data_IF_999587488402
#
_entry.id   IF_999587488402
#
_cell.length_a   1.000
_cell.length_b   1.000
_cell.length_c   1.000
_cell.angle_alpha   90.00
_cell.angle_beta   90.00
_cell.angle_gamma   90.00
#
_symmetry.space_group_name_H-M   'P 1'
#
loop_
_entity.id
_entity.type
_entity.pdbx_description
1 polymer ?
#
# COMPACT_ATOMS: atom_id res chain seq x y z
N UNK A 1 35.64 -15.76 -3.18
CA UNK A 1 35.02 -15.35 -2.34
C UNK A 1 33.64 -15.50 -3.07
N UNK A 2 32.39 -16.49 -2.51
CA UNK A 2 31.29 -16.62 -2.85
C UNK A 2 30.38 -15.29 -2.47
N UNK A 3 30.00 -14.96 -3.33
CA UNK A 3 28.62 -14.14 -3.75
C UNK A 3 27.68 -14.21 -2.75
N UNK A 4 27.72 -13.92 -1.45
CA UNK A 4 26.12 -14.40 -0.45
C UNK A 4 25.42 -13.32 -1.18
N UNK A 5 24.11 -13.86 -1.23
CA UNK A 5 23.16 -12.69 -1.47
C UNK A 5 22.64 -11.97 -0.05
N UNK A 6 22.48 -11.09 -0.47
CA UNK A 6 22.04 -10.04 0.80
C UNK A 6 20.61 -10.50 1.78
N UNK A 7 21.22 -10.12 3.40
CA UNK A 7 20.21 -10.45 3.40
C UNK A 7 19.51 -9.66 4.37
N UNK A 8 18.11 -10.37 4.93
CA UNK A 8 17.38 -8.82 5.34
C UNK A 8 17.47 -8.64 6.95
N UNK A 9 17.38 -7.83 7.11
CA UNK A 9 17.31 -7.20 8.47
C UNK A 9 16.43 -7.49 9.32
N UNK A 10 16.88 -7.64 11.05
CA UNK A 10 15.20 -8.02 11.68
C UNK A 10 14.21 -7.16 11.49
N UNK A 11 14.23 -5.70 11.06
CA UNK A 11 13.22 -4.66 11.19
C UNK A 11 12.77 -5.37 9.85
N UNK A 12 13.32 -5.71 8.76
CA UNK A 12 12.54 -5.46 7.47
C UNK A 12 11.37 -7.24 7.52
N UNK A 13 12.16 -8.10 8.25
CA UNK A 13 11.46 -9.25 8.65
C UNK A 13 10.29 -9.34 9.65
N UNK A 14 10.33 -8.50 10.81
CA UNK A 14 9.38 -7.94 11.68
C UNK A 14 7.78 -7.15 11.13
N UNK A 15 8.92 -6.40 9.64
CA UNK A 15 7.41 -5.77 9.29
C UNK A 15 6.72 -6.94 8.68
N UNK A 16 6.82 -8.08 8.23
CA UNK A 16 6.19 -8.89 7.46
C UNK A 16 5.19 -9.35 8.18
N UNK A 17 5.19 -9.30 9.69
CA UNK A 17 4.36 -9.72 10.35
C UNK A 17 2.90 -10.01 10.40
N UNK A 18 1.88 -10.50 10.08
CA UNK A 18 0.71 -9.92 9.96
C UNK A 18 -0.08 -9.33 11.24
N UNK A 19 0.24 -9.91 12.43
CA UNK A 19 -0.27 -8.83 13.58
C UNK A 19 1.20 -8.87 15.01
N UNK A 20 0.47 -8.31 15.90
CA UNK A 20 1.45 -7.95 17.26
C UNK A 20 1.95 -9.46 17.33
N UNK A 21 1.06 -10.28 17.75
CA UNK A 21 0.98 -11.59 18.21
C UNK A 21 1.65 -12.99 17.95
N UNK A 22 1.56 -12.72 16.25
CA UNK A 22 2.79 -13.47 15.29
C UNK A 22 3.74 -12.82 15.41
N UNK A 23 4.43 -11.71 15.42
CA UNK A 23 5.84 -10.90 15.60
C UNK A 23 6.17 -11.36 17.09
N UNK A 24 5.49 -11.78 17.96
CA UNK A 24 5.93 -11.93 19.67
C UNK A 24 6.32 -13.45 19.15
N UNK A 25 4.80 -13.66 18.07
CA UNK A 25 5.71 -15.72 18.75
C UNK A 25 6.93 -15.84 17.37
N UNK A 26 6.83 -14.86 16.28
CA UNK A 26 7.86 -15.73 15.58
C UNK A 26 9.39 -14.81 16.05
N UNK A 27 9.33 -14.39 16.67
CA UNK A 27 11.18 -13.76 17.58
C UNK A 27 11.47 -14.68 18.56
N UNK A 28 10.60 -15.32 19.24
CA UNK A 28 11.03 -16.74 19.91
C UNK A 28 10.94 -17.75 19.32
N UNK A 29 10.61 -17.88 17.63
CA UNK A 29 11.66 -18.77 16.92
C UNK A 29 12.54 -18.43 15.94
N UNK A 30 13.32 -17.42 16.61
CA UNK A 30 14.31 -16.67 15.63
C UNK A 30 15.86 -17.19 16.30
N UNK A 31 15.21 -17.97 17.28
CA UNK A 31 16.89 -18.45 17.50
C UNK A 31 16.99 -20.29 16.89
N UNK A 32 18.26 -20.62 16.91
CA UNK A 32 18.84 -22.27 16.33
C UNK A 32 18.26 -23.09 16.73
N UNK A 33 17.92 -23.24 18.09
CA UNK A 33 17.89 -24.21 18.96
C UNK A 33 16.78 -25.35 18.25
N UNK A 34 14.85 -24.68 18.00
CA UNK A 34 14.12 -25.66 17.10
C UNK A 34 14.16 -26.16 16.08
N UNK A 35 15.34 -25.36 15.39
CA UNK A 35 15.90 -25.75 13.94
C UNK A 35 16.35 -26.95 13.77
N UNK A 36 16.36 -27.32 12.52
CA UNK A 36 16.98 -28.30 12.04
C UNK A 36 17.08 -28.70 10.22
N UNK A 37 17.65 -28.90 9.35
CA UNK A 37 17.81 -29.33 8.05
C UNK A 37 17.80 -27.25 7.13
N UNK A 38 18.40 -26.54 8.14
CA UNK A 38 18.63 -25.33 7.50
C UNK A 38 19.79 -25.11 5.93
N UNK A 39 18.89 -24.52 5.21
CA UNK A 39 19.32 -23.92 4.28
C UNK A 39 19.16 -22.88 3.76
N UNK A 40 19.77 -22.20 2.57
CA UNK A 40 19.48 -20.73 2.05
C UNK A 40 19.82 -21.19 0.21
N UNK A 41 19.73 -20.69 -0.75
CA UNK A 41 20.57 -20.17 -1.78
C UNK A 41 20.82 -18.76 -2.17
N UNK A 42 21.87 -18.53 -2.81
CA UNK A 42 21.84 -17.14 -3.52
C UNK A 42 20.31 -16.53 -4.52
N UNK A 43 20.25 -17.73 -4.96
CA UNK A 43 18.62 -16.92 -5.87
C UNK A 43 17.44 -16.39 -4.83
N UNK A 44 17.37 -16.68 -3.45
CA UNK A 44 16.38 -16.28 -2.77
C UNK A 44 15.76 -17.37 -1.96
N UNK A 45 15.80 -19.00 -2.37
CA UNK A 45 15.16 -19.04 -1.21
C UNK A 45 15.51 -19.57 0.23
N UNK A 46 14.83 -19.46 1.51
CA UNK A 46 15.37 -19.90 2.60
C UNK A 46 14.14 -21.02 3.28
N UNK A 47 14.89 -22.51 3.92
CA UNK A 47 14.22 -23.36 4.29
C UNK A 47 14.48 -24.02 5.64
N UNK A 48 14.08 -24.40 6.29
CA UNK A 48 14.07 -25.66 7.87
C UNK A 48 12.90 -26.03 8.26
N UNK A 49 13.29 -26.96 8.89
CA UNK A 49 12.53 -27.92 9.74
C UNK A 49 12.38 -27.14 11.16
N UNK A 50 10.87 -26.82 11.51
CA UNK A 50 11.25 -26.32 13.27
C UNK A 50 10.48 -27.17 13.68
N UNK A 51 10.66 -27.54 15.02
CA UNK A 51 10.32 -28.53 15.98
C UNK A 51 8.95 -28.49 16.37
N UNK A 52 7.70 -29.18 16.39
CA UNK A 52 7.00 -28.29 16.63
C UNK A 52 6.40 -29.26 17.92
N UNK A 53 4.51 -29.09 18.02
CA UNK A 53 3.98 -30.29 18.74
C UNK A 53 3.90 -31.44 18.52
N UNK A 54 3.56 -31.75 17.50
CA UNK A 54 3.30 -33.09 16.62
C UNK A 54 4.65 -33.45 16.43
N UNK A 55 4.51 -35.08 15.82
CA UNK A 55 5.62 -36.30 15.80
C UNK A 55 6.87 -35.77 14.68
N UNK A 56 6.32 -34.63 13.43
CA UNK A 56 6.81 -34.70 12.26
C UNK A 56 7.31 -32.49 12.83
N UNK A 57 8.47 -32.73 11.99
CA UNK A 57 8.80 -30.95 12.39
C UNK A 57 8.04 -30.43 11.21
N UNK A 58 8.08 -28.87 11.13
CA UNK A 58 6.61 -28.33 10.30
C UNK A 58 8.27 -28.15 9.17
N UNK A 59 7.73 -28.41 8.13
CA UNK A 59 8.63 -27.95 7.24
C UNK A 59 8.34 -26.47 6.49
N UNK A 60 9.09 -25.62 7.00
CA UNK A 60 9.01 -24.22 6.29
C UNK A 60 9.67 -23.88 5.01
N UNK A 61 9.34 -22.92 4.33
CA UNK A 61 10.18 -22.46 3.11
C UNK A 61 9.60 -21.23 2.78
N UNK A 62 10.36 -20.50 2.14
CA UNK A 62 10.13 -19.16 1.79
C UNK A 62 11.20 -18.33 1.34
N UNK A 63 10.15 -18.05 0.04
CA UNK A 63 11.17 -17.79 -1.40
C UNK A 63 11.07 -15.86 -0.90
N UNK A 64 12.54 -15.19 -0.82
CA UNK A 64 12.48 -13.97 -0.49
C UNK A 64 12.51 -13.04 -1.83
N UNK A 65 12.63 -13.39 -3.14
CA UNK A 65 12.66 -12.97 -4.16
C UNK A 65 11.42 -11.86 -4.25
N UNK A 66 10.50 -12.47 -3.95
CA UNK A 66 8.27 -12.06 -3.39
C UNK A 66 7.59 -12.73 -2.16
N UNK A 67 8.21 -12.30 -1.37
CA UNK A 67 7.85 -13.04 0.22
C UNK A 67 6.52 -14.16 0.00
N UNK A 68 7.14 -15.26 -0.26
CA UNK A 68 5.70 -15.92 -0.18
C UNK A 68 6.44 -17.42 0.52
N UNK A 69 4.95 -17.65 1.35
CA UNK A 69 5.78 -18.36 2.37
C UNK A 69 4.82 -19.94 2.91
N UNK A 70 5.57 -20.69 2.39
CA UNK A 70 4.92 -22.32 2.84
C UNK A 70 5.32 -22.65 4.09
N UNK A 71 4.17 -23.38 4.85
CA UNK A 71 4.69 -24.04 6.01
C UNK A 71 3.84 -25.29 6.56
N UNK A 72 4.15 -26.30 6.70
CA UNK A 72 2.98 -27.25 7.00
C UNK A 72 2.26 -26.90 8.32
N UNK A 73 2.43 -25.84 9.04
CA UNK A 73 1.74 -25.77 10.72
C UNK A 73 0.53 -25.79 10.48
N UNK A 74 -0.45 -25.83 10.89
CA UNK A 74 -1.93 -25.40 11.05
C UNK A 74 -2.51 -23.93 11.07
N UNK A 75 -1.98 -23.15 11.54
CA UNK A 75 -2.09 -21.85 11.47
C UNK A 75 -2.25 -21.44 10.13
N UNK A 76 -2.98 -20.53 9.90
CA UNK A 76 -4.42 -19.48 8.78
C UNK A 76 -3.52 -18.01 8.29
N UNK A 77 -2.47 -17.69 9.03
CA UNK A 77 -1.45 -16.53 9.29
C UNK A 77 -0.86 -16.55 8.29
N UNK A 78 -0.35 -16.13 7.45
CA UNK A 78 0.51 -15.61 6.75
C UNK A 78 1.51 -14.45 6.40
N UNK A 79 3.01 -14.12 6.93
CA UNK A 79 3.93 -15.19 7.11
C UNK A 79 3.42 -16.19 8.20
N UNK A 80 3.10 -17.51 8.90
CA UNK A 80 3.27 -17.85 10.23
C UNK A 80 4.20 -17.35 10.83
N UNK A 81 4.17 -18.36 12.24
CA UNK A 81 5.10 -17.99 13.25
C UNK A 81 6.62 -18.80 13.05
N UNK A 82 6.44 -19.92 12.18
CA UNK A 82 7.37 -20.33 11.94
C UNK A 82 8.17 -19.93 10.58
N UNK A 83 7.45 -18.95 9.29
CA UNK A 83 8.24 -18.69 8.73
C UNK A 83 8.70 -16.93 9.00
N UNK A 84 8.23 -16.47 10.11
CA UNK A 84 8.88 -15.29 10.37
C UNK A 84 10.29 -15.38 11.59
N UNK A 85 10.25 -16.70 12.10
CA UNK A 85 11.56 -17.05 13.04
C UNK A 85 11.99 -17.67 12.19
N UNK A 86 11.93 -18.39 10.97
CA UNK A 86 13.07 -18.56 9.87
C UNK A 86 13.87 -17.83 9.55
N UNK A 87 13.18 -16.45 9.13
CA UNK A 87 13.63 -15.42 8.51
C UNK A 87 14.64 -14.26 9.45
N UNK A 88 14.20 -14.20 10.56
CA UNK A 88 14.45 -14.00 11.68
C UNK A 88 15.80 -14.81 11.74
N UNK A 89 15.80 -15.71 11.93
CA UNK A 89 17.13 -16.86 12.33
C UNK A 89 18.35 -16.37 10.81
N UNK A 90 17.29 -16.19 9.59
CA UNK A 90 18.44 -15.78 8.67
C UNK A 90 18.86 -14.42 8.41
N UNK A 91 18.51 -13.65 9.32
CA UNK A 91 18.80 -12.38 9.28
C UNK A 91 20.02 -11.87 10.09
N UNK A 92 20.32 -12.90 11.30
CA UNK A 92 21.38 -12.79 12.15
C UNK A 92 22.73 -13.12 11.69
N UNK A 93 22.55 -13.91 10.61
CA UNK A 93 24.16 -13.75 9.43
C UNK A 93 24.90 -15.32 9.56
N UNK A 94 25.61 -15.20 9.26
CA UNK A 94 26.36 -16.40 8.31
C UNK A 94 27.17 -17.32 9.28
N UNK A 95 26.11 -18.39 9.65
CA UNK A 95 26.64 -19.33 10.30
C UNK A 95 25.55 -20.01 10.72
N UNK A 96 24.27 -19.73 11.11
CA UNK A 96 22.86 -20.27 11.36
C UNK A 96 22.25 -21.40 10.36
N UNK A 97 22.34 -20.39 8.86
CA UNK A 97 21.28 -20.84 7.86
C UNK A 97 22.32 -21.27 6.80
N UNK A 98 22.89 -22.28 6.58
CA UNK A 98 24.09 -22.25 5.43
C UNK A 98 23.59 -22.11 4.11
N UNK A 99 24.31 -21.90 3.01
CA UNK A 99 24.08 -21.75 1.70
C UNK A 99 24.21 -23.70 1.11
N UNK A 100 23.14 -24.08 0.94
CA UNK A 100 22.90 -25.37 0.34
C UNK A 100 21.98 -25.43 -0.63
N UNK A 101 21.92 -26.64 -1.54
CA UNK A 101 21.32 -26.85 -2.06
C UNK A 101 19.58 -27.68 -1.97
N UNK A 102 18.56 -26.76 -2.13
CA UNK A 102 16.90 -26.99 -1.65
C UNK A 102 17.10 -28.72 -1.66
N UNK A 103 16.53 -28.90 -0.10
CA UNK A 103 15.99 -30.32 -0.19
C UNK A 103 14.52 -30.51 -1.16
N UNK A 104 14.23 -31.58 -1.02
CA UNK A 104 13.27 -31.93 -2.31
C UNK A 104 12.03 -31.45 -2.12
N UNK A 105 11.59 -31.23 -1.15
CA UNK A 105 10.34 -30.59 -0.59
C UNK A 105 10.04 -29.27 -0.59
N UNK A 106 11.17 -28.46 -0.71
CA UNK A 106 11.41 -26.95 -0.39
C UNK A 106 11.73 -26.71 -2.35
N UNK A 107 12.63 -27.84 -2.55
CA UNK A 107 12.74 -27.68 -4.40
C UNK A 107 11.53 -27.75 -5.28
N UNK A 108 10.44 -28.78 -4.91
CA UNK A 108 9.49 -29.30 -5.44
C UNK A 108 8.19 -27.89 -5.24
N UNK A 109 8.20 -27.15 -4.37
CA UNK A 109 7.51 -26.02 -3.80
C UNK A 109 7.98 -24.62 -4.76
N UNK A 110 9.42 -24.71 -4.87
CA UNK A 110 9.80 -23.69 -5.95
C UNK A 110 9.64 -23.54 -7.09
N UNK A 111 9.85 -24.99 -7.83
CA UNK A 111 9.58 -25.73 -8.80
C UNK A 111 7.91 -24.96 -8.92
N UNK A 112 6.99 -25.17 -8.27
CA UNK A 112 5.98 -25.03 -9.07
C UNK A 112 5.26 -23.84 -8.49
N UNK A 113 6.06 -22.96 -8.11
CA UNK A 113 6.01 -21.35 -7.75
C UNK A 113 6.54 -21.11 -9.00
N UNK A 114 7.47 -21.12 -9.55
CA UNK A 114 8.27 -20.41 -11.19
C UNK A 114 7.46 -21.05 -11.76
N UNK A 115 6.85 -22.10 -11.72
CA UNK A 115 5.88 -22.85 -13.09
C UNK A 115 4.55 -22.19 -13.29
N UNK A 116 3.86 -21.49 -12.00
CA UNK A 116 3.02 -20.51 -11.87
C UNK A 116 2.99 -19.30 -12.02
N UNK A 117 4.37 -18.93 -12.01
CA UNK A 117 4.30 -17.35 -12.02
C UNK A 117 5.28 -17.09 -13.73
N UNK A 118 5.54 -18.15 -14.22
CA UNK A 118 5.67 -18.13 -15.39
C UNK A 118 4.34 -18.25 -16.42
N UNK A 119 3.95 -19.32 -16.01
CA UNK A 119 2.39 -19.26 -16.56
C UNK A 119 1.33 -17.94 -16.56
N UNK A 120 1.76 -17.13 -15.15
CA UNK A 120 0.63 -16.06 -14.81
C UNK A 120 1.80 -15.06 -16.02
N UNK A 121 2.96 -14.79 -16.06
CA UNK A 121 3.55 -14.35 -16.87
C UNK A 121 3.65 -14.22 -18.11
N UNK A 122 3.12 -15.49 -19.22
CA UNK A 122 2.39 -15.78 -20.11
C UNK A 122 1.43 -15.45 -20.39
N UNK A 123 -0.01 -15.83 -19.32
CA UNK A 123 -1.46 -15.21 -18.90
C UNK A 123 -1.12 -13.43 -18.47
N UNK A 124 0.03 -13.00 -18.75
CA UNK A 124 0.58 -11.54 -18.48
C UNK A 124 0.44 -11.12 -19.72
N UNK A 125 0.78 -11.44 -20.59
CA UNK A 125 1.31 -10.96 -21.88
C UNK A 125 -0.76 -11.47 -22.71
N UNK A 126 -1.16 -12.15 -22.17
CA UNK A 126 -2.34 -12.95 -22.08
C UNK A 126 -3.70 -12.41 -21.13
N UNK A 127 -3.23 -11.10 -20.56
CA UNK A 127 -4.04 -10.27 -19.47
C UNK A 127 -5.33 -9.90 -20.10
N UNK A 128 -4.94 -9.46 -21.97
CA UNK A 128 -5.88 -9.59 -23.04
C UNK A 128 -6.82 -10.90 -22.66
N UNK A 129 -7.85 -10.48 -21.94
CA UNK A 129 -8.86 -11.02 -22.13
C UNK A 129 -9.23 -12.31 -23.19
N UNK A 130 -8.99 -13.37 -23.07
CA UNK A 130 -8.97 -14.20 -24.40
C UNK A 130 -9.96 -13.98 -25.63
N UNK A 131 -9.58 -13.11 -26.45
CA UNK A 131 -9.64 -11.83 -27.03
C UNK A 131 -10.81 -11.77 -27.02
N UNK A 132 -11.72 -10.60 -25.90
CA UNK A 132 -13.26 -10.57 -26.03
C UNK A 132 -13.15 -10.09 -27.04
N UNK A 133 -14.02 -10.15 -27.97
CA UNK A 133 -14.96 -9.42 -29.01
C UNK A 133 -15.14 -7.57 -28.80
N UNK A 134 -13.62 -7.32 -29.29
CA UNK A 134 -13.81 -5.28 -28.83
C UNK A 134 -15.15 -4.93 -29.24
N UNK A 135 -15.75 -5.46 -29.89
CA UNK A 135 -17.44 -4.89 -29.80
C UNK A 135 -17.95 -4.91 -28.57
N UNK A 136 -18.28 -6.19 -28.23
CA UNK A 136 -18.30 -6.67 -26.93
C UNK A 136 -17.92 -6.03 -26.02
N UNK A 137 -16.71 -6.05 -25.62
CA UNK A 137 -16.37 -5.18 -24.69
C UNK A 137 -17.02 -3.86 -24.05
N UNK A 138 -16.40 -3.56 -26.07
CA UNK A 138 -17.75 -1.43 -25.89
C UNK A 138 -18.76 -1.75 -25.57
N UNK A 139 -19.57 -2.28 -25.76
CA UNK A 139 -21.18 -2.65 -25.58
C UNK A 139 -21.11 -3.19 -23.84
N UNK A 140 -20.22 -3.76 -23.13
CA UNK A 140 -20.55 -3.90 -21.96
C UNK A 140 -20.19 -2.57 -21.55
N UNK A 141 -18.87 -2.01 -21.88
CA UNK A 141 -18.42 -0.81 -21.46
C UNK A 141 -19.88 0.27 -21.16
N UNK A 142 -20.27 0.12 -22.20
CA UNK A 142 -21.59 1.08 -22.57
C UNK A 142 -22.91 1.01 -21.51
N UNK A 143 -23.23 -0.19 -21.65
CA UNK A 143 -24.32 -0.47 -20.47
C UNK A 143 -23.97 -0.08 -19.43
N UNK A 144 -22.41 -0.34 -19.06
CA UNK A 144 -22.19 -0.06 -17.57
C UNK A 144 -22.42 1.39 -17.41
N UNK A 145 -22.01 2.25 -18.53
CA UNK A 145 -21.51 3.86 -18.20
C UNK A 145 -22.97 3.94 -18.27
N UNK A 146 -24.37 3.69 -18.88
CA UNK A 146 -25.97 3.92 -18.82
C UNK A 146 -26.14 3.58 -17.19
N UNK A 147 -25.93 2.59 -16.63
CA UNK A 147 -26.24 2.39 -15.19
C UNK A 147 -25.72 3.47 -14.34
N UNK A 148 -24.25 3.05 -14.68
CA UNK A 148 -23.75 4.38 -13.48
C UNK A 148 -24.19 5.70 -13.38
N UNK A 149 -24.30 6.16 -14.71
CA UNK A 149 -25.37 7.44 -15.43
C UNK A 149 -26.54 7.63 -14.96
N UNK A 150 -27.36 6.64 -14.56
CA UNK A 150 -28.44 6.58 -13.87
C UNK A 150 -28.52 6.56 -12.51
N UNK A 151 -27.00 5.79 -11.63
CA UNK A 151 -26.90 5.91 -10.35
C UNK A 151 -26.51 6.89 -9.78
N UNK A 152 -25.65 7.64 -10.51
CA UNK A 152 -25.24 8.91 -10.16
C UNK A 152 -26.55 10.39 -10.31
N UNK A 153 -27.36 10.06 -11.51
CA UNK A 153 -28.29 11.12 -11.65
C UNK A 153 -29.34 10.80 -9.85
N UNK A 154 -29.42 9.51 -9.78
CA UNK A 154 -30.25 9.66 -8.67
C UNK A 154 -29.85 10.12 -7.19
N UNK A 155 -28.36 9.68 -7.43
CA UNK A 155 -27.61 10.35 -6.26
C UNK A 155 -27.35 11.96 -5.89
N UNK A 156 -27.15 12.40 -7.34
CA UNK A 156 -27.48 13.95 -7.12
C UNK A 156 -28.93 14.55 -6.49
N UNK A 157 -29.88 13.77 -7.00
CA UNK A 157 -31.43 14.56 -6.40
C UNK A 157 -31.36 14.26 -5.38
N UNK A 158 -30.74 12.91 -4.35
CA UNK A 158 -30.69 12.64 -3.08
C UNK A 158 -29.94 13.72 -2.52
N UNK A 159 -28.50 13.84 -2.86
CA UNK A 159 -27.70 15.01 -2.21
C UNK A 159 -28.40 16.17 -2.01
N UNK A 160 -29.67 16.70 -3.55
CA UNK A 160 -29.97 17.97 -3.25
C UNK A 160 -31.30 17.95 -2.11
N UNK A 161 -31.92 16.70 -1.87
CA UNK A 161 -32.88 16.68 -1.05
C UNK A 161 -32.55 17.02 0.11
N UNK A 162 -31.18 16.22 0.76
CA UNK A 162 -30.43 16.15 2.03
C UNK A 162 -29.77 17.78 2.05
N UNK A 163 -29.84 18.50 1.61
CA UNK A 163 -29.63 19.88 1.48
C UNK A 163 -30.42 20.70 1.67
N UNK A 164 -31.30 20.08 1.13
CA UNK A 164 -32.57 21.48 1.39
C UNK A 164 -33.64 21.00 2.68
N UNK A 165 -33.31 19.45 2.91
CA UNK A 165 -34.42 19.20 4.45
C UNK A 165 -33.24 19.84 5.55
N UNK A 166 -31.65 20.41 4.77
CA UNK A 166 -30.92 20.87 6.11
C UNK A 166 -30.53 19.34 6.47
N UNK A 167 -28.92 20.05 6.84
CA UNK A 167 -27.66 18.58 7.39
C UNK A 167 -28.29 18.55 8.74
N UNK A 168 -28.54 18.64 9.94
CA UNK A 168 -29.26 18.71 11.36
C UNK A 168 -30.00 17.36 11.49
N UNK A 169 -30.96 17.26 10.27
CA UNK A 169 -31.62 16.48 9.86
C UNK A 169 -30.79 14.91 9.14
N UNK A 170 -29.92 15.19 9.04
CA UNK A 170 -29.20 13.66 8.59
C UNK A 170 -28.72 13.30 9.74
N UNK A 171 -28.87 13.54 10.81
CA UNK A 171 -28.09 12.85 12.23
C UNK A 171 -29.51 11.73 12.73
N UNK A 172 -30.67 12.67 12.29
CA UNK A 172 -31.76 11.78 12.46
C UNK A 172 -32.35 10.96 11.77
N UNK A 173 -32.37 10.89 10.66
CA UNK A 173 -32.33 9.85 9.61
C UNK A 173 -31.66 8.27 9.63
N UNK A 174 -30.87 8.22 10.19
CA UNK A 174 -29.72 7.19 10.71
C UNK A 174 -29.21 6.69 9.45
N UNK A 175 -28.56 5.27 9.91
CA UNK A 175 -27.67 4.60 8.88
C UNK A 175 -28.39 3.96 7.91
N UNK A 176 -29.64 3.46 8.00
CA UNK A 176 -30.11 2.83 6.89
C UNK A 176 -30.50 4.00 5.63
N UNK A 177 -30.63 4.75 5.60
CA UNK A 177 -30.50 6.01 4.36
C UNK A 177 -29.39 5.44 3.59
N UNK A 178 -28.18 5.84 4.57
CA UNK A 178 -26.80 5.73 3.56
C UNK A 178 -26.87 4.44 3.27
N UNK A 179 -26.72 3.42 3.87
CA UNK A 179 -27.04 2.08 3.40
C UNK A 179 -27.95 1.57 2.14
N UNK A 180 -29.32 2.03 2.27
CA UNK A 180 -29.43 2.00 1.10
C UNK A 180 -29.21 2.68 -0.04
N UNK A 181 -29.07 4.16 -0.43
CA UNK A 181 -27.90 4.76 -0.55
C UNK A 181 -26.78 3.79 -1.42
N UNK A 182 -26.27 3.70 -0.72
CA UNK A 182 -24.84 2.43 -0.93
C UNK A 182 -24.86 1.47 -1.88
N UNK A 183 -26.19 0.77 -1.27
CA UNK A 183 -26.44 -0.57 -1.95
C UNK A 183 -26.98 0.11 -3.65
N UNK A 184 -27.44 0.62 -3.89
CA UNK A 184 -28.16 1.67 -5.32
C UNK A 184 -26.44 1.78 -6.00
N UNK A 185 -25.94 2.31 -5.28
CA UNK A 185 -24.91 2.41 -5.76
C UNK A 185 -23.93 1.39 -6.65
N UNK A 186 -23.71 0.22 -5.72
CA UNK A 186 -23.72 -1.17 -5.91
C UNK A 186 -24.37 -1.04 -7.38
N UNK A 187 -25.75 -1.25 -7.41
CA UNK A 187 -26.23 -1.84 -8.38
C UNK A 187 -26.21 -0.55 -9.44
N UNK A 188 -26.01 0.25 -9.54
CA UNK A 188 -25.51 0.88 -10.82
C UNK A 188 -23.98 0.56 -11.31
N UNK A 189 -23.23 -0.53 -10.72
CA UNK A 189 -22.04 -0.60 -10.91
C UNK A 189 -21.02 0.65 -10.81
N UNK A 190 -21.86 1.27 -9.39
CA UNK A 190 -20.52 2.60 -8.93
C UNK A 190 -19.81 2.13 -7.76
N UNK A 191 -19.54 1.14 -7.36
CA UNK A 191 -18.75 0.77 -6.21
C UNK A 191 -17.68 1.82 -5.42
N UNK A 192 -17.48 2.72 -6.02
CA UNK A 192 -16.61 3.94 -5.67
C UNK A 192 -17.32 4.83 -5.09
N UNK A 193 -18.60 4.99 -5.31
CA UNK A 193 -20.10 6.22 -4.83
C UNK A 193 -20.07 5.28 -3.73
N UNK A 194 -20.63 3.86 -3.72
CA UNK A 194 -20.84 2.83 -2.49
C UNK A 194 -20.27 3.44 -1.38
N UNK A 195 -18.50 3.17 -1.45
CA UNK A 195 -18.09 3.41 -0.44
C UNK A 195 -17.79 4.87 0.03
N UNK A 196 -18.01 5.56 -0.86
CA UNK A 196 -17.91 7.03 -0.63
C UNK A 196 -19.47 7.56 0.39
N UNK A 197 -20.44 6.89 -0.17
CA UNK A 197 -21.92 7.19 0.68
C UNK A 197 -22.11 6.43 2.13
N UNK A 198 -21.27 5.56 2.43
CA UNK A 198 -21.21 4.62 3.45
C UNK A 198 -20.20 5.22 4.44
N UNK A 199 -18.80 5.95 4.19
CA UNK A 199 -18.40 7.09 4.97
C UNK A 199 -19.26 8.59 5.13
N UNK A 200 -20.37 8.89 4.18
CA UNK A 200 -20.90 10.01 4.56
C UNK A 200 -21.74 9.38 5.98
N UNK A 201 -22.25 8.34 5.83
CA UNK A 201 -22.87 7.62 7.28
C UNK A 201 -22.46 7.73 8.02
N UNK A 202 -21.02 7.57 8.09
CA UNK A 202 -20.26 7.81 9.54
C UNK A 202 -19.94 8.97 10.38
N UNK A 203 -20.39 10.37 9.58
CA UNK A 203 -20.02 11.48 10.04
C UNK A 203 -20.69 11.95 11.13
N UNK A 204 -22.22 11.55 10.99
CA UNK A 204 -23.09 11.77 11.72
C UNK A 204 -22.78 11.36 12.93
N UNK A 205 -22.39 11.68 14.25
CA UNK A 205 -22.14 10.82 15.03
C UNK A 205 -20.06 10.78 15.33
N UNK A 206 -19.25 11.48 14.27
CA UNK A 206 -18.04 11.49 14.76
C UNK A 206 -17.51 12.66 15.50
N UNK A 207 -18.01 13.20 16.23
CA UNK A 207 -18.13 14.55 17.09
C UNK A 207 -18.24 15.63 16.99
N UNK A 208 -17.45 16.90 17.43
CA UNK A 208 -17.53 18.42 16.74
C UNK A 208 -17.37 18.25 15.38
N UNK A 209 -18.14 19.79 14.82
CA UNK A 209 -18.10 19.86 13.59
C UNK A 209 -18.29 18.40 12.67
N UNK A 210 -18.86 17.82 12.89
CA UNK A 210 -19.32 16.89 11.91
C UNK A 210 -20.46 17.40 11.01
N UNK A 211 -21.31 18.64 10.38
CA UNK A 211 -21.72 18.68 9.79
C UNK A 211 -21.42 19.89 8.75
N UNK A 212 -19.89 20.69 9.06
CA UNK A 212 -19.27 20.86 8.10
C UNK A 212 -18.01 20.08 7.62
N UNK A 213 -17.70 18.67 8.50
CA UNK A 213 -17.29 17.27 7.29
C UNK A 213 -18.20 16.73 6.72
N UNK A 214 -19.61 16.76 6.93
CA UNK A 214 -20.18 15.96 6.30
C UNK A 214 -20.90 17.09 4.88
N UNK A 215 -21.23 18.25 5.03
CA UNK A 215 -21.03 19.25 3.98
C UNK A 215 -19.77 19.35 2.92
N UNK A 216 -18.79 19.30 3.52
CA UNK A 216 -17.42 19.26 2.55
C UNK A 216 -17.41 17.45 1.68
N UNK A 217 -17.69 16.42 2.46
CA UNK A 217 -17.99 15.18 2.02
C UNK A 217 -18.99 15.47 1.00
N UNK A 218 -20.03 15.44 1.28
CA UNK A 218 -21.17 15.66 0.25
C UNK A 218 -20.77 16.56 -1.04
N UNK A 219 -20.05 17.62 -0.94
CA UNK A 219 -19.33 18.29 -2.06
C UNK A 219 -18.39 17.97 -2.86
N UNK A 220 -17.49 17.18 -1.79
CA UNK A 220 -16.75 16.07 -2.89
C UNK A 220 -17.87 15.16 -3.94
N UNK A 221 -18.42 14.68 -3.53
CA UNK A 221 -19.14 13.87 -4.27
C UNK A 221 -19.85 14.40 -5.12
N UNK A 222 -20.77 15.31 -4.44
CA UNK A 222 -21.43 16.16 -6.06
C UNK A 222 -20.51 16.35 -7.01
N UNK A 223 -19.31 16.98 -6.90
CA UNK A 223 -18.24 17.08 -7.97
C UNK A 223 -17.61 15.95 -8.49
N UNK A 224 -17.84 14.55 -8.00
CA UNK A 224 -17.90 13.29 -8.58
C UNK A 224 -19.06 13.17 -10.08
N UNK A 225 -19.69 13.36 -8.93
CA UNK A 225 -20.94 12.97 -9.87
C UNK A 225 -21.48 14.34 -10.89
N UNK A 226 -20.53 15.01 -10.62
CA UNK A 226 -20.70 16.57 -12.44
C UNK A 226 -20.16 15.75 -12.91
N UNK A 227 -18.87 15.93 -12.31
CA UNK A 227 -17.81 15.38 -13.36
C UNK A 227 -17.64 14.10 -13.71
N UNK A 228 -18.89 12.76 -13.51
CA UNK A 228 -19.20 11.70 -14.31
C UNK A 228 -20.12 12.41 -15.66
N UNK A 229 -21.47 12.64 -15.21
CA UNK A 229 -22.04 13.13 -15.89
C UNK A 229 -21.47 13.92 -17.32
N UNK A 230 -20.11 14.96 -17.06
CA UNK A 230 -20.04 16.06 -17.85
C UNK A 230 -18.27 15.06 -18.27
N UNK A 231 -18.30 13.66 -18.43
CA UNK A 231 -16.65 13.40 -18.62
C UNK A 231 -16.83 13.36 -19.78
N UNK A 232 -17.29 13.31 -20.98
CA UNK A 232 -16.93 13.71 -22.66
C UNK A 232 -16.24 14.74 -22.89
N UNK A 233 -16.58 15.49 -21.63
CA UNK A 233 -15.79 17.65 -22.35
C UNK A 233 -14.65 17.31 -21.32
N UNK A 234 -14.20 16.50 -20.54
CA UNK A 234 -12.80 16.09 -19.47
C UNK A 234 -11.80 15.91 -20.11
N UNK A 235 -10.77 16.55 -19.87
CA UNK A 235 -9.05 16.00 -20.29
C UNK A 235 -9.18 14.74 -20.04
N UNK A 236 -8.04 13.80 -21.02
CA UNK A 236 -8.20 12.23 -20.71
C UNK A 236 -7.85 12.32 -19.42
N UNK A 237 -6.65 12.58 -18.61
CA UNK A 237 -6.07 12.16 -17.27
C UNK A 237 -7.19 12.62 -16.16
N UNK A 238 -8.09 13.63 -16.48
CA UNK A 238 -9.34 13.75 -15.04
C UNK A 238 -10.31 13.08 -15.50
N UNK A 239 -10.99 12.13 -16.76
CA UNK A 239 -11.76 11.46 -17.16
C UNK A 239 -11.16 10.27 -16.54
N UNK A 240 -9.72 9.66 -16.53
CA UNK A 240 -9.41 8.56 -16.28
C UNK A 240 -9.70 8.54 -14.17
N UNK A 241 -9.36 10.11 -13.79
CA UNK A 241 -9.46 9.75 -12.60
C UNK A 241 -10.47 9.81 -12.06
N UNK A 242 -11.59 10.37 -12.66
CA UNK A 242 -12.88 10.12 -12.39
C UNK A 242 -13.60 9.08 -12.44
N UNK A 243 -13.28 8.10 -13.67
CA UNK A 243 -13.49 6.19 -13.71
C UNK A 243 -12.63 5.70 -12.50
N UNK A 244 -11.57 5.85 -12.15
CA UNK A 244 -10.83 5.25 -11.03
C UNK A 244 -11.92 5.51 -9.96
N UNK A 245 -12.17 6.71 -9.41
CA UNK A 245 -12.85 7.36 -8.14
C UNK A 245 -14.24 6.41 -8.08
N UNK A 246 -14.83 6.77 -9.41
CA UNK A 246 -16.14 5.57 -9.31
C UNK A 246 -16.27 4.10 -8.97
N UNK A 247 -14.80 3.94 -9.47
CA UNK A 247 -14.75 2.19 -8.86
C UNK A 247 -14.55 1.38 -10.52
N UNK A 248 -14.72 1.82 -11.72
CA UNK A 248 -14.30 1.51 -12.50
C UNK A 248 -12.82 0.39 -12.31
N UNK A 249 -13.45 -0.93 -12.98
CA UNK A 249 -12.12 -1.91 -13.43
C UNK A 249 -11.03 -0.85 -14.72
N UNK A 250 -9.80 -0.37 -14.26
CA UNK A 250 -8.73 0.04 -15.40
C UNK A 250 -7.29 -1.08 -14.81
N UNK A 251 -6.94 -1.08 -16.02
CA UNK A 251 -5.86 -1.72 -16.21
C UNK A 251 -4.64 -0.50 -16.48
N UNK A 252 -3.31 -0.83 -16.03
CA UNK A 252 -2.05 -0.95 -16.38
C UNK A 252 -0.98 -0.67 -17.57
N UNK A 253 -2.08 0.20 -18.66
CA UNK A 253 -1.28 -0.05 -19.95
C UNK A 253 -0.62 0.93 -20.40
N UNK A 254 0.28 1.63 -19.64
CA UNK A 254 1.53 2.83 -19.60
C UNK A 254 2.68 1.70 -19.81
N UNK A 255 3.73 1.97 -20.97
CA UNK A 255 4.97 1.39 -21.15
C UNK A 255 5.12 1.07 -19.81
N UNK A 256 5.96 -0.31 -19.37
CA UNK A 256 6.61 -0.86 -18.56
C UNK A 256 7.95 0.29 -18.79
N UNK A 257 8.34 0.76 -17.79
CA UNK A 257 9.58 1.40 -17.07
C UNK A 257 10.45 0.16 -16.20
N UNK A 258 11.75 -0.32 -16.59
CA UNK A 258 12.48 -1.02 -15.90
C UNK A 258 13.33 0.29 -15.28
N UNK A 259 13.31 0.08 -13.82
CA UNK A 259 14.23 0.92 -12.83
C UNK A 259 14.70 -0.04 -11.83
N UNK A 260 15.58 0.40 -10.74
CA UNK A 260 15.88 -0.19 -9.27
C UNK A 260 15.15 0.96 -8.76
N UNK A 261 13.98 -0.03 -8.18
CA UNK A 261 12.60 0.79 -7.17
C UNK A 261 12.93 0.72 -6.18
N UNK A 262 13.27 1.65 -5.44
CA UNK A 262 13.50 1.45 -3.97
C UNK A 262 12.12 1.34 -3.38
N UNK A 263 12.03 0.56 -2.38
CA UNK A 263 10.58 0.48 -1.22
C UNK A 263 10.85 1.33 -0.58
N UNK A 264 9.72 2.19 -0.67
CA UNK A 264 10.03 3.45 0.74
C UNK A 264 9.19 3.01 1.69
N UNK A 265 8.02 2.70 1.93
CA UNK A 265 6.89 2.00 2.90
C UNK A 265 6.20 0.70 2.37
N UNK A 266 5.83 0.17 3.55
CA UNK A 266 4.86 -1.08 3.26
C UNK A 266 3.65 -0.83 4.35
N UNK A 267 2.54 -0.67 4.36
CA UNK A 267 1.26 -0.70 5.49
C UNK A 267 0.01 -1.22 4.73
N UNK A 268 -0.51 -2.07 5.64
CA UNK A 268 -2.37 -2.54 5.37
C UNK A 268 -2.95 -1.99 5.76
N UNK A 269 -4.17 -1.81 5.28
CA UNK A 269 -5.19 -0.81 5.13
C UNK A 269 -6.66 -1.88 5.24
N UNK A 270 -7.29 -1.91 6.20
CA UNK A 270 -8.50 -3.16 6.16
C UNK A 270 -9.90 -2.14 6.27
N UNK A 271 -11.04 -2.74 5.21
CA UNK A 271 -12.00 -2.01 4.66
C UNK A 271 -13.27 -3.32 4.72
N UNK A 272 -13.72 -3.47 5.82
CA UNK A 272 -14.68 -4.68 5.79
C UNK A 272 -13.92 -5.76 5.95
N UNK A 273 -14.17 -6.96 4.43
CA UNK A 273 -13.50 -7.94 4.21
C UNK A 273 -11.95 -8.15 3.45
N UNK A 274 -11.98 -6.86 3.04
CA UNK A 274 -10.67 -6.97 2.50
C UNK A 274 -9.40 -6.12 2.86
N UNK A 275 -8.12 -6.80 2.91
CA UNK A 275 -7.58 -5.99 3.42
C UNK A 275 -6.39 -5.36 2.49
N UNK A 276 -6.04 -4.11 2.18
CA UNK A 276 -5.37 -3.83 1.16
C UNK A 276 -3.38 -3.34 1.25
N UNK A 277 -2.74 -3.70 0.75
CA UNK A 277 -1.82 -3.81 1.14
C UNK A 277 -1.04 -2.30 -0.37
N UNK A 278 -0.61 -1.34 0.38
CA UNK A 278 0.10 -0.30 0.30
C UNK A 278 1.55 -0.04 -0.34
N UNK A 279 2.13 -0.57 -1.25
CA UNK A 279 3.76 -0.55 -1.30
C UNK A 279 4.06 1.11 -2.16
N UNK A 280 4.98 2.01 -1.48
CA UNK A 280 4.89 3.08 -1.96
C UNK A 280 6.78 2.47 -2.74
N UNK A 281 7.19 3.30 -3.59
CA UNK A 281 8.34 2.79 -4.61
C UNK A 281 8.60 4.18 -5.06
N UNK A 282 9.81 4.16 -5.00
CA UNK A 282 11.07 5.72 -5.98
C UNK A 282 11.68 4.72 -7.28
N UNK A 283 11.46 5.12 -8.23
CA UNK A 283 11.95 4.56 -9.66
C UNK A 283 13.88 5.49 -9.42
N UNK A 284 15.26 4.45 -9.02
CA UNK A 284 15.99 5.40 -8.35
C UNK A 284 16.39 6.31 -9.78
N UNK A 285 16.38 5.83 -10.89
CA UNK A 285 16.47 6.61 -12.41
C UNK A 285 15.37 7.42 -12.94
N UNK A 286 14.40 7.19 -12.95
CA UNK A 286 13.54 7.62 -13.61
C UNK A 286 13.04 9.06 -12.24
N UNK A 287 13.17 8.55 -11.57
CA UNK A 287 12.76 9.94 -9.94
C UNK A 287 11.21 9.31 -10.13
N UNK A 288 10.30 8.46 -10.33
CA UNK A 288 9.11 8.77 -10.34
C UNK A 288 8.92 8.05 -9.02
N UNK A 289 7.47 8.53 -8.11
CA UNK A 289 7.42 7.73 -7.20
C UNK A 289 5.53 6.65 -7.52
N UNK A 290 5.90 5.71 -7.57
CA UNK A 290 4.78 4.95 -8.02
C UNK A 290 4.20 4.12 -6.62
N UNK A 291 2.67 3.78 -6.48
CA UNK A 291 1.67 3.13 -5.76
C UNK A 291 1.58 1.38 -6.64
N UNK A 292 2.13 0.55 -5.73
CA UNK A 292 1.40 -1.03 -6.14
C UNK A 292 0.64 -1.12 -5.06
N UNK A 293 -0.37 -1.66 -5.34
CA UNK A 293 -1.60 -2.26 -4.19
C UNK A 293 -1.61 -3.79 -4.37
N UNK A 294 -1.78 -4.51 -3.16
CA UNK A 294 -1.92 -5.89 -3.19
C UNK A 294 -3.27 -6.08 -2.34
N UNK A 295 -4.23 -7.03 -2.58
CA UNK A 295 -5.41 -7.36 -1.91
C UNK A 295 -5.27 -8.65 -1.34
N UNK A 296 -6.08 -8.49 -0.01
CA UNK A 296 -6.37 -10.08 0.43
C UNK A 296 -7.80 -10.19 1.01
N UNK A 297 -8.54 -11.46 0.91
CA UNK A 297 -10.25 -11.20 0.85
C UNK A 297 -10.09 -11.62 2.35
N UNK A 298 -11.11 -11.80 2.47
CA UNK A 298 -11.58 -12.89 3.99
C UNK A 298 -10.57 -12.80 4.71
N UNK A 299 -9.82 -11.77 5.49
CA UNK A 299 -8.99 -11.63 6.44
C UNK A 299 -7.63 -12.60 6.46
N UNK A 300 -7.63 -13.05 4.92
CA UNK A 300 -5.85 -13.09 4.68
C UNK A 300 -5.18 -12.31 4.15
N UNK A 301 -4.16 -11.92 4.19
CA UNK A 301 -2.94 -11.00 4.11
C UNK A 301 -2.89 -10.71 2.19
N UNK A 302 -2.54 -9.81 2.43
CA UNK A 302 -2.11 -9.56 0.94
C UNK A 302 -0.67 -10.31 0.30
N UNK A 303 -0.65 -10.44 -1.05
CA UNK A 303 0.92 -11.61 -1.60
C UNK A 303 1.70 -11.21 -1.53
N UNK A 304 2.06 -9.65 -2.14
CA UNK A 304 2.74 -9.15 -2.52
C UNK A 304 3.29 -8.29 -1.27
N UNK A 305 4.45 -8.88 -0.60
CA UNK A 305 5.42 -8.02 0.04
C UNK A 305 6.95 -7.88 -0.75
N UNK A 306 7.26 -6.82 -0.38
CA UNK A 306 8.72 -6.33 -0.88
C UNK A 306 9.17 -5.54 0.50
N UNK A 307 10.24 -5.64 0.73
CA UNK A 307 11.08 -5.17 2.17
C UNK A 307 11.23 -4.00 1.90
N UNK A 308 10.83 -3.05 2.86
CA UNK A 308 10.82 -1.68 2.97
C UNK A 308 12.86 -1.06 2.96
N UNK A 309 13.28 -0.39 2.30
CA UNK A 309 14.70 -0.12 2.23
C UNK A 309 15.16 -0.77 1.29
N UNK A 310 14.66 -1.63 0.22
CA UNK A 310 15.47 -2.54 -0.50
C UNK A 310 15.12 -1.93 -2.17
N UNK A 311 16.13 -2.20 -3.07
CA UNK A 311 15.61 -1.55 -4.35
C UNK A 311 15.30 -2.93 -4.68
N UNK A 312 14.37 -2.98 -5.79
CA UNK A 312 14.16 -3.91 -6.72
C UNK A 312 14.21 -3.65 -8.21
N UNK A 313 14.90 -4.65 -9.05
CA UNK A 313 14.93 -4.22 -10.00
C UNK A 313 14.12 -4.97 -10.99
N UNK A 314 13.02 -4.30 -11.53
CA UNK A 314 11.46 -4.94 -11.71
C UNK A 314 11.08 -3.44 -12.72
N UNK A 315 10.10 -3.82 -14.13
CA UNK A 315 9.21 -3.16 -14.79
C UNK A 315 8.01 -2.55 -13.96
N UNK A 316 7.47 -1.61 -13.72
CA UNK A 316 6.36 -1.15 -13.26
C UNK A 316 5.49 -0.56 -14.87
N UNK A 317 4.25 -0.93 -14.76
CA UNK A 317 3.45 -0.06 -15.71
C UNK A 317 2.33 0.79 -14.94
N UNK A 318 2.44 2.06 -15.91
CA UNK A 318 1.36 2.99 -14.60
C UNK A 318 -0.49 2.76 -15.32
N UNK A 319 -0.98 3.05 -14.36
CA UNK A 319 -2.18 3.24 -14.62
C UNK A 319 -2.71 4.28 -15.17
N UNK A 320 -3.37 4.80 -15.76
CA UNK A 320 -4.07 6.47 -16.53
C UNK A 320 -4.09 6.88 -15.28
N UNK A 321 -4.19 6.59 -14.24
CA UNK A 321 -4.97 8.27 -13.09
C UNK A 321 -3.78 7.82 -12.10
N UNK A 322 -3.30 9.16 -11.21
CA UNK A 322 -2.54 8.66 -10.40
C UNK A 322 -1.51 8.12 -10.08
N UNK A 323 -0.38 7.80 -9.03
CA UNK A 323 0.62 7.10 -9.41
C UNK A 323 0.38 6.16 -8.99
N UNK A 324 -0.46 5.17 -9.56
CA UNK A 324 -0.41 3.80 -9.10
C UNK A 324 0.27 2.93 -10.17
N UNK A 325 0.55 1.81 -10.12
CA UNK A 325 1.49 1.33 -11.15
C UNK A 325 0.92 -0.17 -10.85
N UNK A 326 1.15 -0.99 -12.05
CA UNK A 326 1.25 -2.51 -11.66
C UNK A 326 2.69 -3.12 -11.62
N UNK A 327 3.23 -4.24 -10.74
CA UNK A 327 4.03 -5.15 -10.80
C UNK A 327 4.50 -5.49 -12.05
N UNK A 328 5.80 -5.69 -13.08
CA UNK A 328 5.61 -6.42 -13.76
C UNK A 328 6.39 -7.61 -14.10
N UNK A 329 7.52 -7.73 -14.89
CA UNK A 329 8.61 -8.34 -14.36
C UNK A 329 9.56 -8.47 -13.80
N UNK A 330 10.21 -9.04 -12.63
CA UNK A 330 11.51 -8.85 -11.79
C UNK A 330 12.75 -9.27 -12.66
N UNK A 331 14.00 -9.20 -12.22
CA UNK A 331 14.89 -9.66 -12.95
C UNK A 331 15.87 -9.75 -11.68
N UNK A 332 16.08 -9.13 -10.76
CA UNK A 332 16.66 -9.59 -9.68
C UNK A 332 15.57 -9.75 -8.66
N UNK A 333 16.23 -10.61 -7.14
CA UNK A 333 15.70 -10.27 -5.99
C UNK A 333 16.29 -9.07 -5.52
N UNK A 334 14.72 -8.88 -4.51
CA UNK A 334 15.20 -7.11 -3.72
C UNK A 334 16.51 -7.22 -3.08
N UNK A 335 17.38 -6.15 -3.22
CA UNK A 335 19.02 -5.96 -2.42
C UNK A 335 18.82 -4.44 -1.72
N UNK A 336 19.17 -4.50 -0.59
CA UNK A 336 19.45 -3.59 -0.29
C UNK A 336 20.34 -2.39 -0.71
N UNK A 337 20.00 -1.52 -0.73
CA UNK A 337 20.68 -0.15 -1.20
C UNK A 337 20.91 1.25 -0.60
N UNK A 338 21.68 2.17 -1.09
CA UNK A 338 22.38 3.27 -0.02
C UNK A 338 21.22 4.33 -1.20
N UNK A 339 20.94 4.32 -1.86
CA UNK A 339 19.71 5.23 -2.43
C UNK A 339 18.34 5.66 -1.49
N UNK A 340 18.62 6.93 -1.59
CA UNK A 340 17.75 7.84 -1.11
C UNK A 340 16.72 8.61 -2.36
N UNK A 341 15.50 8.96 -2.11
CA UNK A 341 14.80 9.76 -2.66
C UNK A 341 15.31 11.02 -3.06
N UNK A 342 14.97 11.75 -3.83
CA UNK A 342 15.17 13.21 -3.59
C UNK A 342 14.13 13.84 -2.86
N UNK A 343 14.97 14.74 -1.68
CA UNK A 343 14.27 15.41 -0.94
C UNK A 343 13.84 16.81 -1.14
N UNK A 344 12.44 17.13 -1.05
CA UNK A 344 12.03 18.79 -0.94
C UNK A 344 11.46 19.40 0.45
N UNK A 345 11.20 20.80 0.31
CA UNK A 345 10.79 21.66 1.89
C UNK A 345 9.45 21.43 2.24
N UNK A 346 9.18 21.84 3.30
CA UNK A 346 7.43 21.69 3.49
C UNK A 346 7.03 22.38 2.88
N UNK A 347 6.95 23.61 2.26
CA UNK A 347 6.43 24.62 1.21
C UNK A 347 5.89 23.95 -0.28
N UNK A 348 7.54 23.45 -0.74
CA UNK A 348 7.31 22.69 -1.94
C UNK A 348 6.43 21.11 -1.78
N UNK A 349 6.25 21.04 -0.57
CA UNK A 349 5.44 19.53 -0.05
C UNK A 349 3.92 20.01 -0.10
N UNK A 350 3.48 20.98 0.51
CA UNK A 350 2.30 21.88 -0.22
C UNK A 350 1.74 21.85 -1.34
N UNK A 351 3.07 22.64 -2.35
CA UNK A 351 2.65 23.34 -3.72
C UNK A 351 2.52 21.88 -4.30
N UNK A 352 2.64 20.51 -4.35
CA UNK A 352 3.17 19.30 -4.91
C UNK A 352 1.62 19.11 -4.48
N UNK A 353 1.10 18.94 -3.47
CA UNK A 353 -0.32 18.61 -2.87
C UNK A 353 -1.65 19.89 -4.17
N UNK A 354 -1.28 20.90 -3.51
CA UNK A 354 -1.85 21.85 -4.68
C UNK A 354 -1.99 21.74 -6.17
N UNK A 355 -0.52 21.37 -6.55
CA UNK A 355 -0.46 21.15 -8.21
C UNK A 355 -1.09 19.81 -8.24
N UNK A 356 -1.16 18.52 -7.83
CA UNK A 356 -2.07 17.62 -7.76
C UNK A 356 -3.40 17.18 -7.67
N UNK A 357 -4.55 18.40 -7.06
CA UNK A 357 -5.62 18.60 -6.63
C UNK A 357 -6.25 19.41 -8.30
N UNK A 358 -5.23 19.55 -9.49
CA UNK A 358 -5.63 19.93 -10.56
C UNK A 358 -5.84 19.19 -11.04
N UNK A 359 -5.17 17.96 -11.30
CA UNK A 359 -5.27 16.51 -12.01
C UNK A 359 -6.30 15.99 -11.33
N UNK A 360 -6.49 15.75 -10.24
CA UNK A 360 -7.39 14.71 -9.36
C UNK A 360 -7.84 15.85 -8.45
N UNK A 361 -9.18 16.32 -8.09
CA UNK A 361 -9.57 17.30 -6.96
C UNK A 361 -9.68 16.21 -5.66
N UNK A 362 -10.13 15.20 -5.81
CA UNK A 362 -10.68 14.06 -4.94
C UNK A 362 -9.35 13.42 -4.01
N UNK A 363 -7.85 13.82 -4.10
CA UNK A 363 -7.17 13.59 -3.81
C UNK A 363 -6.89 14.06 -2.64
N UNK A 364 -6.47 12.81 -1.68
CA UNK A 364 -6.48 13.26 -0.25
C UNK A 364 -4.69 13.62 0.36
N UNK A 365 -4.00 13.31 -0.57
CA UNK A 365 -2.43 13.44 0.02
C UNK A 365 -2.09 12.91 -1.58
N UNK A 366 -0.63 13.46 -1.80
CA UNK A 366 0.11 13.22 -2.59
C UNK A 366 1.40 12.30 -2.01
N UNK A 367 2.52 10.89 -2.88
CA UNK A 367 3.69 10.67 -2.26
C UNK A 367 4.96 12.34 -1.94
N UNK A 368 5.78 12.47 -0.69
CA UNK A 368 6.50 13.34 -1.06
C UNK A 368 7.29 13.23 0.24
N UNK A 369 8.68 13.42 -0.57
CA UNK A 369 9.98 13.05 0.72
C UNK A 369 10.39 14.52 0.90
N UNK A 370 10.35 14.85 2.35
CA UNK A 370 10.79 15.45 3.28
C UNK A 370 12.44 15.46 2.94
N UNK A 371 13.36 16.59 2.64
CA UNK A 371 14.66 16.71 2.96
C UNK A 371 14.93 17.86 4.40
N UNK A 372 15.81 17.18 4.81
CA UNK A 372 16.60 18.50 5.81
C UNK A 372 15.27 19.10 7.09
N UNK A 373 14.58 17.78 7.40
CA UNK A 373 13.75 18.25 8.36
C UNK A 373 13.78 17.64 9.90
N UNK A 374 13.41 18.66 10.94
CA UNK A 374 13.55 18.66 12.18
C UNK A 374 12.57 17.85 12.86
N UNK A 375 11.76 16.99 13.54
CA UNK A 375 10.29 17.15 14.23
C UNK A 375 10.57 18.21 15.35
N UNK A 376 9.27 18.73 15.33
CA UNK A 376 9.40 19.92 16.33
C UNK A 376 7.90 19.70 17.36
N UNK A 377 7.75 20.30 18.46
CA UNK A 377 6.35 20.06 18.94
C UNK A 377 6.22 22.00 19.19
N UNK A 378 5.29 21.94 18.67
CA UNK A 378 4.63 23.68 18.75
C UNK A 378 3.33 23.01 20.27
N UNK A 379 2.76 24.28 20.55
CA UNK A 379 1.92 24.12 20.82
C UNK A 379 -0.14 23.91 20.11
N UNK A 380 -0.06 23.54 18.89
CA UNK A 380 -0.59 23.08 18.20
C UNK A 380 -0.63 21.63 17.55
N UNK A 381 0.40 21.04 18.21
CA UNK A 381 0.88 19.58 17.63
C UNK A 381 1.84 19.57 16.83
N UNK A 382 2.44 18.24 16.56
CA UNK A 382 3.65 18.27 15.91
C UNK A 382 3.85 18.88 14.73
N UNK A 383 4.91 18.86 14.29
CA UNK A 383 4.87 19.07 12.97
C UNK A 383 6.71 19.06 12.92
N UNK A 384 6.60 18.84 11.18
CA UNK A 384 8.34 18.80 10.34
C UNK A 384 8.60 20.19 9.97
N UNK A 385 9.75 20.96 10.91
CA UNK A 385 10.45 21.88 10.17
C UNK A 385 11.32 21.99 9.60
N UNK A 386 11.85 22.76 8.32
CA UNK A 386 12.59 23.03 7.72
C UNK A 386 14.34 23.21 8.78
N UNK A 387 15.06 23.03 7.70
CA UNK A 387 16.55 23.30 8.97
C UNK A 387 16.92 24.84 9.38
N UNK A 388 15.80 25.42 8.92
CA UNK A 388 16.15 27.05 9.23
C UNK A 388 14.69 27.59 10.10
N UNK A 389 14.00 26.69 10.26
CA UNK A 389 12.64 26.88 11.18
C UNK A 389 11.69 27.72 10.52
N UNK A 390 12.02 28.13 8.88
CA UNK A 390 11.20 29.20 7.93
C UNK A 390 9.81 28.29 7.81
N UNK A 391 10.32 26.81 7.56
CA UNK A 391 8.57 26.71 6.95
C UNK A 391 7.96 25.33 7.96
N UNK A 392 6.89 25.00 7.98
CA UNK A 392 6.73 24.04 8.45
C UNK A 392 5.42 22.33 7.84
N UNK A 393 5.48 21.84 7.57
CA UNK A 393 4.26 21.01 7.59
C UNK A 393 3.77 19.83 8.81
N UNK A 394 2.91 20.16 9.32
CA UNK A 394 1.99 19.77 10.44
C UNK A 394 1.51 18.19 10.21
N UNK A 395 2.01 17.54 11.27
CA UNK A 395 1.58 15.71 11.29
C UNK A 395 0.32 15.94 11.51
N UNK A 396 -0.17 14.39 10.71
CA UNK A 396 -1.31 14.19 11.29
C UNK A 396 -2.25 13.95 12.61
N UNK A 397 -2.95 14.19 13.18
CA UNK A 397 -3.36 13.55 14.74
C UNK A 397 -3.63 12.08 14.33
N UNK A 398 -3.74 11.40 13.52
CA UNK A 398 -3.47 9.94 13.48
C UNK A 398 -1.89 9.80 13.75
N UNK A 399 -0.95 10.38 12.85
CA UNK A 399 0.37 10.57 13.09
C UNK A 399 1.52 10.71 14.16
N UNK A 400 0.61 11.68 14.36
CA UNK A 400 1.10 12.22 15.90
C UNK A 400 0.57 11.42 17.24
N UNK A 401 -0.69 10.05 17.18
CA UNK A 401 -0.46 9.37 18.09
C UNK A 401 -0.38 8.25 17.73
N UNK A 402 0.34 7.54 16.67
CA UNK A 402 1.32 6.22 16.17
C UNK A 402 2.35 5.83 16.56
N UNK A 403 2.78 4.98 16.91
CA UNK A 403 4.49 4.74 17.57
C UNK A 403 5.61 5.48 17.22
N UNK A 404 5.11 5.56 15.05
CA UNK A 404 5.83 5.42 14.63
C UNK A 404 6.36 7.01 14.76
N UNK A 405 5.93 7.83 15.48
CA UNK A 405 6.36 9.17 15.55
C UNK A 405 7.59 9.27 16.82
N UNK A 406 7.54 7.90 18.16
CA UNK A 406 8.37 7.93 18.37
C UNK A 406 10.02 7.59 18.06
N UNK A 407 9.76 6.66 17.40
CA UNK A 407 11.12 5.90 16.45
C UNK A 407 11.85 6.99 15.66
N UNK A 408 10.36 7.98 15.06
CA UNK A 408 11.11 8.72 14.11
C UNK A 408 11.94 10.48 15.06
N UNK A 409 11.58 10.62 16.48
CA UNK A 409 11.82 11.56 17.20
C UNK A 409 13.06 10.76 17.86
N UNK A 410 13.65 9.50 17.75
CA UNK A 410 14.51 8.75 18.33
C UNK A 410 15.49 8.65 17.46
N UNK A 411 15.51 8.72 15.96
CA UNK A 411 16.36 8.15 14.66
C UNK A 411 16.61 9.94 14.50
N UNK A 412 16.08 11.16 14.65
CA UNK A 412 16.80 12.49 14.86
C UNK A 412 17.41 13.25 15.46
N UNK A 413 17.12 12.60 17.24
CA UNK A 413 17.33 13.01 18.35
C UNK A 413 17.59 14.22 18.11
N UNK A 414 17.08 15.37 17.35
CA UNK A 414 16.73 16.67 17.32
C UNK A 414 17.99 17.50 16.20
N UNK A 415 18.80 16.28 15.52
CA UNK A 415 19.41 16.75 13.94
C UNK A 415 18.20 16.43 13.23
N UNK A 416 18.23 17.44 11.90
CA UNK A 416 17.61 16.81 10.73
C UNK A 416 17.71 15.63 10.31
N UNK A 417 16.46 15.28 9.59
CA UNK A 417 16.17 13.59 9.10
C UNK A 417 15.57 14.10 7.74
N UNK A 418 15.38 13.07 7.24
CA UNK A 418 14.88 12.59 5.30
C UNK A 418 13.59 12.23 5.73
N UNK A 419 12.54 12.21 5.32
CA UNK A 419 11.09 12.01 5.85
C UNK A 419 10.40 11.39 4.60
N UNK A 420 9.63 10.28 4.27
CA UNK A 420 8.99 9.62 3.03
C UNK A 420 7.59 9.64 3.79
N UNK A 421 6.47 10.58 3.40
CA UNK A 421 5.44 10.23 3.41
C UNK A 421 3.93 10.87 2.35
N UNK A 422 3.15 10.96 3.36
CA UNK A 422 1.74 11.02 2.23
C UNK A 422 1.91 12.88 3.01
N UNK A 423 1.76 13.72 2.05
CA UNK A 423 1.34 15.05 2.30
C UNK A 423 0.00 15.50 2.07
N UNK A 424 -1.05 15.82 2.94
CA UNK A 424 -2.33 16.25 2.08
C UNK A 424 -3.23 17.02 2.98
N UNK A 425 -4.34 17.45 2.85
CA UNK A 425 -5.00 18.84 3.45
C UNK A 425 -5.32 18.38 5.18
N UNK A 426 -4.93 17.71 5.49
CA UNK A 426 -4.59 16.82 6.92
C UNK A 426 -3.59 16.90 7.35
N UNK A 427 -2.52 17.58 6.91
CA UNK A 427 -1.44 17.81 6.98
C UNK A 427 -0.20 16.57 6.63
N UNK A 428 1.04 16.08 7.12
CA UNK A 428 1.94 15.01 6.90
C UNK A 428 1.74 13.54 7.35
N UNK A 429 1.83 12.74 6.65
CA UNK A 429 1.88 11.62 7.27
C UNK A 429 2.98 10.58 7.38
N UNK A 430 3.85 10.79 8.04
CA UNK A 430 5.69 9.97 7.99
C UNK A 430 5.71 8.38 8.15
N UNK A 431 5.73 8.60 6.93
CA UNK A 431 5.59 6.48 6.63
C UNK A 431 7.48 5.68 7.03
N UNK A 432 8.24 6.05 6.58
CA UNK A 432 9.36 5.86 6.60
C UNK A 432 10.59 6.95 6.54
N UNK A 433 11.67 6.75 7.47
CA UNK A 433 12.78 7.95 7.54
C UNK A 433 14.09 7.65 7.22
N UNK A 434 15.10 8.08 7.09
CA UNK A 434 16.46 8.03 7.28
C UNK A 434 16.75 8.99 8.10
N UNK A 435 18.64 9.12 8.19
CA UNK A 435 18.91 10.03 9.34
C UNK A 435 19.99 10.83 8.13
N UNK A 436 20.35 12.15 8.90
CA UNK A 436 20.82 12.63 7.44
C UNK A 436 22.55 12.15 6.75
N UNK A 437 22.98 12.11 8.19
CA UNK A 437 24.09 10.51 7.87
C UNK A 437 24.15 10.11 6.87
N UNK A 438 24.87 8.52 6.94
CA UNK A 438 24.71 6.85 6.70
C UNK A 438 24.30 6.63 7.46
N UNK A 439 23.42 5.56 7.06
CA UNK A 439 22.47 5.08 7.72
C UNK A 439 20.80 4.69 6.89
N UNK A 440 20.40 3.15 7.44
CA UNK A 440 19.34 2.49 6.94
C UNK A 440 18.21 3.39 7.15
N UNK A 441 16.86 2.37 5.94
CA UNK A 441 15.43 2.82 6.19
C UNK A 441 15.31 2.93 7.27
N UNK A 442 13.95 3.66 8.26
CA UNK A 442 13.24 3.21 9.32
C UNK A 442 11.74 3.09 9.20
N UNK A 443 11.42 2.12 8.93
CA UNK A 443 9.85 2.22 8.68
C UNK A 443 9.19 2.43 9.62
N UNK A 444 8.15 3.31 9.48
CA UNK A 444 7.39 4.36 10.37
C UNK A 444 5.85 3.78 10.68
N UNK A 445 5.38 3.38 9.72
CA UNK A 445 3.87 3.09 9.69
C UNK A 445 3.95 1.58 10.41
#
# INVERSE_FOLDING_TARGET
MTQQGVRWTTDQVLALAPDAASRKAGSKLGAAGPWSGLGSTSEGAVWGLCKGSGRKPYQTVVDTTGPAYKCSCPSRKFPCKHALGLLLLWAEGAGTVPGAQPADWAQEWLAGRRERAAAAASDGTSGGTAASDPEAARKRAERRAERVTSGVTELEQRLTDLLRSGLASAEQAGYGFWEETARRMVDAQAPGLASRVQNLGALPGSGPGWPVRLLEECALLHLLDQAWLRREQLPDGLAAAVRARIGLPGSADGPPVRDDWLVLSQYDTSEAKLTTRRIWAYGTACGQTALLLSFGAAGRAPELALPVGAAVDAELSSYAAGPRAALGQRFAPPAPTSARPVGVGPEEAAAAYGTALRDDPWLDSVPVTLGDVTPTRTDTGWQLADGQGESAIVLTDTAAAQPGLWKLLALSGGAPVMVFGEAGHRGFTPLTAWPQGAGDAVALA
#
